data_IF_346451255219
#
_entry.id   IF_346451255219
#
_cell.length_a   1.000
_cell.length_b   1.000
_cell.length_c   1.000
_cell.angle_alpha   90.00
_cell.angle_beta   90.00
_cell.angle_gamma   90.00
#
_symmetry.space_group_name_H-M   'P 1'
#
loop_
_entity.id
_entity.type
_entity.pdbx_description
1 polymer ?
#
# COMPACT_ATOMS: atom_id res chain seq x y z
N UNK A 1 -0.32 13.24 2.29
CA UNK A 1 1.03 12.24 2.53
C UNK A 1 1.85 13.03 3.35
N UNK A 2 2.17 12.46 4.19
CA UNK A 2 3.00 12.71 5.56
C UNK A 2 4.02 13.24 5.40
N UNK A 3 4.69 14.43 5.81
CA UNK A 3 5.81 15.02 5.65
C UNK A 3 7.21 14.01 6.66
N UNK A 4 8.04 14.25 5.99
CA UNK A 4 9.19 13.53 7.25
C UNK A 4 8.84 14.48 8.39
N UNK A 5 9.33 15.72 8.87
CA UNK A 5 8.73 16.28 10.30
C UNK A 5 6.90 15.38 10.83
N UNK A 6 6.37 15.12 10.39
CA UNK A 6 5.44 14.73 10.84
C UNK A 6 5.37 13.28 11.28
N UNK A 7 5.85 12.62 10.43
CA UNK A 7 7.05 10.80 10.95
C UNK A 7 7.58 10.87 12.10
N UNK A 8 8.49 12.17 12.08
CA UNK A 8 8.75 11.99 13.35
C UNK A 8 8.60 12.66 14.37
N UNK A 9 7.48 13.26 14.29
CA UNK A 9 6.96 13.76 15.30
C UNK A 9 5.64 12.72 16.17
N UNK A 10 5.15 12.07 15.40
CA UNK A 10 5.00 10.79 15.71
C UNK A 10 5.79 9.36 16.17
N UNK A 11 6.92 9.28 15.84
CA UNK A 11 7.67 8.15 16.26
C UNK A 11 8.16 8.99 17.73
N UNK A 12 8.49 10.19 18.36
CA UNK A 12 8.16 10.88 19.33
C UNK A 12 7.28 10.57 20.29
N UNK A 13 6.28 10.03 19.77
CA UNK A 13 4.83 10.11 20.75
C UNK A 13 4.99 8.60 20.96
N UNK A 14 6.29 7.37 20.36
CA UNK A 14 6.21 5.91 21.03
C UNK A 14 6.33 5.08 19.95
N UNK A 15 5.10 5.47 19.05
CA UNK A 15 4.69 4.37 17.94
C UNK A 15 6.02 3.86 17.41
N UNK A 16 6.24 2.64 16.86
CA UNK A 16 7.53 2.24 16.10
C UNK A 16 7.04 1.48 14.63
N UNK A 17 5.78 1.83 14.43
CA UNK A 17 5.12 1.84 12.75
C UNK A 17 4.36 2.38 12.25
N UNK A 18 4.92 2.83 11.77
CA UNK A 18 4.03 4.49 10.59
C UNK A 18 3.68 4.01 9.29
N UNK A 19 2.89 3.69 8.68
CA UNK A 19 2.51 4.00 7.20
C UNK A 19 2.36 5.30 6.60
N UNK A 20 3.31 5.47 5.12
CA UNK A 20 3.33 6.15 4.31
C UNK A 20 3.16 6.25 3.29
N UNK A 21 1.46 6.59 2.74
CA UNK A 21 1.50 6.38 1.30
C UNK A 21 1.20 7.54 0.56
N UNK A 22 0.79 7.09 -0.29
CA UNK A 22 -0.16 8.04 -1.42
C UNK A 22 -1.57 7.47 -2.41
N UNK A 23 -2.43 8.02 -2.93
CA UNK A 23 -3.49 7.54 -3.61
C UNK A 23 -2.49 8.03 -5.22
N UNK A 24 -3.26 7.29 -5.87
CA UNK A 24 -2.74 7.58 -7.25
C UNK A 24 -4.07 6.78 -8.18
N UNK A 25 -4.27 7.48 -9.39
CA UNK A 25 -5.37 7.37 -9.95
C UNK A 25 -5.26 6.07 -10.71
N UNK A 26 -5.37 4.94 -10.94
CA UNK A 26 -5.83 4.25 -11.25
C UNK A 26 -7.21 3.29 -11.97
N UNK A 27 -8.02 4.03 -12.60
CA UNK A 27 -9.09 3.83 -13.33
C UNK A 27 -8.78 2.79 -14.34
N UNK A 28 -8.04 2.51 -15.03
CA UNK A 28 -7.17 1.57 -15.98
C UNK A 28 -6.57 0.69 -15.41
N UNK A 29 -6.32 0.26 -14.53
CA UNK A 29 -5.82 -1.01 -13.64
C UNK A 29 -6.87 -2.18 -13.45
N UNK A 30 -6.67 -2.98 -13.34
CA UNK A 30 -6.95 -4.15 -12.61
C UNK A 30 -6.27 -4.30 -11.66
N UNK A 31 -6.78 -5.48 -10.15
CA UNK A 31 -5.99 -5.53 -9.21
C UNK A 31 -4.87 -6.66 -8.97
N UNK A 32 -5.28 -7.55 -10.60
CA UNK A 32 -3.69 -8.19 -11.52
C UNK A 32 -3.01 -7.46 -12.14
N UNK A 33 -3.65 -6.33 -13.17
CA UNK A 33 -2.34 -5.53 -13.80
C UNK A 33 -1.40 -4.58 -12.79
N UNK A 34 -2.31 -3.86 -11.63
CA UNK A 34 -1.51 -3.38 -10.57
C UNK A 34 -0.28 -4.19 -9.86
N UNK A 35 -0.66 -5.62 -9.79
CA UNK A 35 0.09 -6.15 -8.88
C UNK A 35 1.54 -6.34 -10.17
N UNK A 36 0.95 -7.10 -11.32
CA UNK A 36 1.91 -7.35 -12.16
C UNK A 36 3.03 -5.85 -12.43
N UNK A 37 2.69 -4.52 -12.32
CA UNK A 37 3.72 -3.35 -12.49
C UNK A 37 4.02 -3.24 -11.04
N UNK A 38 3.82 -3.21 -10.31
CA UNK A 38 4.03 -3.14 -8.27
C UNK A 38 5.31 -4.62 -8.10
N UNK A 39 4.91 -5.48 -8.63
CA UNK A 39 5.80 -7.04 -8.12
C UNK A 39 7.19 -6.44 -8.17
N UNK A 40 8.12 -6.63 -7.47
CA UNK A 40 9.57 -6.15 -7.46
C UNK A 40 10.16 -7.92 -7.13
N UNK A 41 11.57 -7.55 -7.55
CA UNK A 41 12.48 -9.24 -7.19
C UNK A 41 12.08 -9.44 -5.67
N UNK A 42 11.56 -10.64 -4.99
CA UNK A 42 11.47 -10.69 -3.68
C UNK A 42 10.34 -11.36 -3.77
N UNK A 43 9.69 -11.26 -2.69
CA UNK A 43 8.59 -12.60 -2.32
C UNK A 43 7.39 -10.93 -2.11
N UNK A 44 6.60 -11.26 -3.33
CA UNK A 44 5.29 -10.70 -4.16
C UNK A 44 4.07 -11.55 -3.84
N UNK A 45 2.86 -11.26 -3.66
CA UNK A 45 1.50 -12.17 -3.28
C UNK A 45 0.52 -10.88 -3.48
N UNK A 46 -0.40 -11.50 -4.48
CA UNK A 46 -1.82 -11.20 -4.82
C UNK A 46 -3.03 -11.89 -3.49
N UNK A 47 -3.55 -10.68 -3.13
CA UNK A 47 -5.21 -11.60 -2.24
C UNK A 47 -6.29 -10.99 -2.87
N UNK A 48 -6.94 -11.82 -3.49
CA UNK A 48 -8.13 -11.09 -3.64
C UNK A 48 -9.01 -12.24 -3.12
N UNK A 49 -10.25 -11.75 -3.05
CA UNK A 49 -11.94 -12.20 -3.00
C UNK A 49 -12.66 -12.33 -3.05
N UNK A 50 -13.46 -13.11 -3.33
CA UNK A 50 -14.87 -13.20 -4.05
C UNK A 50 -15.51 -13.03 -2.83
N UNK A 51 -16.24 -12.28 -2.89
CA UNK A 51 -17.53 -12.63 -1.35
C UNK A 51 -18.51 -13.02 -2.42
N UNK A 52 -19.04 -14.05 -1.78
CA UNK A 52 -20.57 -14.47 -2.10
C UNK A 52 -20.24 -16.14 -3.31
N UNK A 53 -19.50 -16.25 -4.24
CA UNK A 53 -18.99 -17.14 -5.04
C UNK A 53 -19.94 -17.59 -5.79
N UNK A 54 -21.04 -16.44 -6.08
CA UNK A 54 -22.03 -16.70 -6.92
C UNK A 54 -22.41 -15.60 -7.81
#
# INVERSE_FOLDING_TARGET
>A
MLTLEEVKEIAREGFNLIPVYREILADLETPLSAFMKLRSLGANMLLESVEGGE
#
